data_IF_551357763175
#
_entry.id   IF_551357763175
#
_cell.length_a   1.000
_cell.length_b   1.000
_cell.length_c   1.000
_cell.angle_alpha   90.00
_cell.angle_beta   90.00
_cell.angle_gamma   90.00
#
_symmetry.space_group_name_H-M   'P 1'
#
loop_
_entity.id
_entity.type
_entity.pdbx_description
1 polymer ?
#
# COMPACT_ATOMS: atom_id res chain seq x y z
N UNK A 1 59.14 -82.28 -28.86
CA UNK A 1 59.19 -80.87 -29.04
C UNK A 1 58.09 -80.82 -28.37
N UNK A 2 57.60 -80.68 -27.04
CA UNK A 2 56.64 -80.61 -25.97
C UNK A 2 56.68 -79.44 -24.77
N UNK A 3 58.00 -78.90 -24.54
CA UNK A 3 58.52 -77.96 -23.75
C UNK A 3 58.22 -76.73 -24.07
N UNK A 4 58.64 -75.90 -24.86
CA UNK A 4 58.57 -74.61 -25.26
C UNK A 4 57.16 -73.67 -25.61
N UNK A 5 56.14 -74.45 -25.36
CA UNK A 5 54.97 -74.02 -24.97
C UNK A 5 54.34 -73.89 -23.50
N UNK A 6 54.88 -74.30 -22.97
CA UNK A 6 54.63 -74.46 -21.26
C UNK A 6 55.24 -73.26 -20.74
N UNK A 7 56.48 -72.86 -21.00
CA UNK A 7 56.95 -72.39 -20.60
C UNK A 7 56.66 -70.33 -20.96
N UNK A 8 56.40 -70.64 -22.68
CA UNK A 8 55.89 -69.37 -22.57
C UNK A 8 54.18 -68.91 -22.51
N UNK A 9 53.08 -70.05 -21.81
CA UNK A 9 52.48 -69.85 -21.35
C UNK A 9 52.27 -69.42 -19.81
N UNK A 10 53.21 -70.11 -19.31
CA UNK A 10 53.81 -69.62 -17.63
C UNK A 10 54.24 -67.99 -17.38
N UNK A 11 55.18 -67.86 -18.33
CA UNK A 11 55.65 -65.85 -18.90
C UNK A 11 54.17 -64.78 -19.22
N UNK A 12 53.21 -65.75 -19.70
CA UNK A 12 51.98 -65.05 -20.12
C UNK A 12 51.31 -64.41 -19.05
N UNK A 13 51.03 -65.58 -17.97
CA UNK A 13 50.07 -65.97 -17.00
C UNK A 13 50.71 -65.11 -15.64
N UNK A 14 52.15 -65.31 -15.56
CA UNK A 14 53.11 -64.21 -15.07
C UNK A 14 52.74 -62.93 -15.08
N UNK A 15 52.36 -62.87 -16.36
CA UNK A 15 52.79 -61.03 -17.00
C UNK A 15 50.92 -60.58 -16.16
N UNK A 16 50.25 -61.23 -16.94
CA UNK A 16 48.88 -61.20 -16.96
C UNK A 16 48.55 -61.19 -15.27
N UNK A 17 49.06 -61.95 -14.26
CA UNK A 17 48.95 -61.76 -12.67
C UNK A 17 49.81 -60.50 -12.25
N UNK A 18 51.22 -60.04 -12.78
CA UNK A 18 51.54 -58.62 -12.55
C UNK A 18 50.29 -57.18 -12.65
N UNK A 19 49.90 -57.85 -14.11
CA UNK A 19 48.89 -56.72 -14.49
C UNK A 19 47.93 -55.94 -13.88
N UNK A 20 47.31 -57.77 -13.36
CA UNK A 20 46.12 -57.83 -12.36
C UNK A 20 46.24 -56.95 -10.83
N UNK A 21 47.62 -57.71 -10.41
CA UNK A 21 47.66 -57.17 -9.28
C UNK A 21 48.03 -55.37 -9.43
N UNK A 22 48.70 -55.19 -10.54
CA UNK A 22 48.88 -53.16 -10.41
C UNK A 22 47.38 -52.87 -11.10
N UNK A 23 46.48 -53.28 -11.17
CA UNK A 23 45.08 -52.93 -11.36
C UNK A 23 43.98 -52.87 -10.23
N UNK A 24 44.61 -54.08 -9.24
CA UNK A 24 44.31 -54.18 -7.61
C UNK A 24 44.70 -52.78 -6.90
N UNK A 25 45.85 -52.82 -6.96
CA UNK A 25 46.31 -51.87 -6.37
C UNK A 25 45.82 -50.01 -7.08
N UNK A 26 45.81 -49.85 -7.97
CA UNK A 26 45.20 -48.73 -9.28
C UNK A 26 43.97 -48.53 -8.41
N UNK A 27 43.03 -49.89 -8.56
CA UNK A 27 41.69 -49.70 -7.85
C UNK A 27 41.76 -49.22 -6.47
N UNK A 28 42.55 -49.63 -5.60
CA UNK A 28 42.50 -49.50 -3.89
C UNK A 28 42.90 -48.06 -4.06
N UNK A 29 43.99 -47.63 -4.18
CA UNK A 29 44.13 -45.69 -4.26
C UNK A 29 43.07 -45.16 -4.98
N UNK A 30 42.20 -45.68 -5.99
CA UNK A 30 41.03 -44.90 -6.58
C UNK A 30 39.46 -45.02 -5.74
N UNK A 31 39.23 -46.21 -4.71
CA UNK A 31 38.88 -46.11 -3.66
C UNK A 31 38.97 -45.46 -2.75
N UNK A 32 40.29 -45.34 -2.28
CA UNK A 32 40.49 -44.32 -1.23
C UNK A 32 40.29 -42.58 -1.33
N UNK A 33 40.61 -42.59 -2.64
CA UNK A 33 40.78 -41.31 -3.53
C UNK A 33 38.94 -40.89 -3.55
N UNK A 34 38.13 -41.83 -4.07
CA UNK A 34 36.47 -41.83 -4.21
C UNK A 34 35.74 -40.90 -2.38
N UNK A 35 36.30 -42.49 -1.36
CA UNK A 35 36.15 -41.78 -0.12
C UNK A 35 36.12 -40.24 0.61
N UNK A 36 37.70 -40.03 0.45
CA UNK A 36 38.45 -38.91 0.64
C UNK A 36 37.48 -37.75 0.26
N UNK A 37 37.43 -37.93 -1.36
CA UNK A 37 36.22 -36.75 -1.93
C UNK A 37 34.69 -37.30 -1.45
N UNK A 38 34.02 -38.03 -1.09
CA UNK A 38 32.89 -38.19 -0.57
C UNK A 38 32.90 -37.54 1.37
N UNK A 39 33.93 -37.70 1.83
CA UNK A 39 34.38 -37.00 3.14
C UNK A 39 34.31 -35.24 3.24
N UNK A 40 34.87 -35.37 2.12
CA UNK A 40 34.97 -33.77 2.09
C UNK A 40 33.82 -33.26 1.22
N UNK A 41 32.93 -33.68 0.29
CA UNK A 41 32.01 -33.69 0.37
C UNK A 41 30.84 -33.29 1.60
N UNK A 42 30.68 -34.02 2.10
CA UNK A 42 29.68 -34.34 3.08
C UNK A 42 30.17 -32.72 4.30
N UNK A 43 31.45 -33.20 4.41
CA UNK A 43 31.76 -31.83 4.97
C UNK A 43 31.19 -30.52 4.54
N UNK A 44 31.32 -30.32 2.81
CA UNK A 44 30.89 -29.05 2.47
C UNK A 44 29.23 -29.05 2.10
N UNK A 45 28.68 -30.08 2.39
CA UNK A 45 27.08 -29.93 2.48
C UNK A 45 26.46 -29.86 4.18
N UNK A 46 27.68 -30.39 4.87
CA UNK A 46 27.30 -30.17 5.99
C UNK A 46 27.60 -27.74 6.57
N UNK A 47 28.58 -27.66 5.79
CA UNK A 47 28.93 -26.41 6.07
C UNK A 47 27.86 -25.28 5.56
N UNK A 48 27.60 -25.93 4.40
CA UNK A 48 26.24 -24.90 3.72
C UNK A 48 25.18 -25.14 4.45
N UNK A 49 24.47 -26.56 4.89
CA UNK A 49 23.50 -26.42 5.82
C UNK A 49 23.31 -25.93 7.06
N UNK A 50 24.47 -25.45 7.74
CA UNK A 50 24.71 -24.43 8.61
C UNK A 50 24.58 -23.23 8.11
N UNK A 51 25.39 -22.97 7.27
CA UNK A 51 25.10 -21.25 6.62
C UNK A 51 24.15 -20.53 6.33
N UNK A 52 23.45 -21.67 5.41
CA UNK A 52 21.60 -21.45 5.14
C UNK A 52 20.83 -21.38 6.46
N UNK A 53 21.00 -21.75 7.54
CA UNK A 53 20.14 -22.39 8.70
C UNK A 53 20.57 -20.72 9.46
N UNK A 54 21.87 -20.64 9.29
CA UNK A 54 21.94 -18.90 10.07
C UNK A 54 22.13 -18.06 9.37
N UNK A 55 22.13 -17.95 8.19
CA UNK A 55 21.07 -17.30 6.91
C UNK A 55 19.46 -16.69 7.19
N UNK A 56 18.76 -17.65 7.41
CA UNK A 56 17.68 -18.20 7.38
C UNK A 56 17.10 -17.59 9.13
N UNK A 57 17.66 -17.65 10.15
CA UNK A 57 17.97 -16.82 11.16
C UNK A 57 17.84 -15.24 11.22
N UNK A 58 19.03 -14.85 10.49
CA UNK A 58 19.40 -13.83 10.18
C UNK A 58 18.49 -12.95 9.44
N UNK A 59 18.03 -13.71 8.75
CA UNK A 59 17.03 -12.98 7.48
C UNK A 59 15.44 -13.09 8.38
N UNK A 60 15.02 -13.77 9.41
CA UNK A 60 13.78 -13.25 10.06
C UNK A 60 14.11 -12.46 11.25
N UNK A 61 15.22 -12.12 11.43
CA UNK A 61 15.87 -11.14 12.68
C UNK A 61 15.38 -9.80 12.02
N UNK A 62 16.52 -9.92 10.88
CA UNK A 62 16.37 -9.06 9.70
C UNK A 62 14.30 -8.08 9.87
N UNK A 63 13.60 -8.90 9.32
CA UNK A 63 12.79 -9.10 8.93
C UNK A 63 11.76 -8.29 10.11
N UNK A 64 11.70 -8.97 11.43
CA UNK A 64 11.86 -8.98 12.85
C UNK A 64 11.64 -6.60 12.99
N UNK A 65 13.09 -6.88 12.77
CA UNK A 65 13.37 -5.39 13.04
C UNK A 65 13.05 -4.53 11.87
N UNK A 66 12.91 -4.73 10.90
CA UNK A 66 12.37 -4.00 9.98
C UNK A 66 10.57 -3.46 10.49
N UNK A 67 9.90 -4.08 10.35
CA UNK A 67 8.70 -4.35 11.24
C UNK A 67 8.48 -3.48 11.98
N UNK A 68 9.34 -3.43 13.44
CA UNK A 68 9.38 -2.75 14.96
C UNK A 68 9.93 -1.63 14.27
N UNK A 69 10.82 -1.49 13.30
CA UNK A 69 11.24 0.00 12.50
C UNK A 69 9.84 0.95 12.07
N UNK A 70 9.46 0.20 11.38
CA UNK A 70 8.36 0.56 11.01
C UNK A 70 7.31 1.15 11.93
N UNK A 71 6.77 0.30 13.07
CA UNK A 71 5.86 0.97 13.93
C UNK A 71 5.81 2.08 15.13
N UNK A 72 7.34 2.31 14.55
CA UNK A 72 8.40 3.48 15.78
C UNK A 72 7.73 4.58 14.24
N UNK A 73 7.94 4.69 13.25
CA UNK A 73 7.55 5.09 12.50
C UNK A 73 6.45 5.84 12.37
N UNK A 74 5.48 4.87 12.08
CA UNK A 74 4.05 5.22 12.46
C UNK A 74 4.05 5.88 13.80
N UNK A 75 4.34 5.41 14.95
CA UNK A 75 4.12 6.28 16.04
C UNK A 75 4.70 7.80 16.14
N UNK A 76 5.51 7.53 15.45
CA UNK A 76 6.32 8.99 15.42
C UNK A 76 5.45 9.86 14.38
N UNK A 77 5.36 9.72 13.15
CA UNK A 77 4.13 10.17 12.61
C UNK A 77 2.88 10.73 12.66
N UNK A 78 2.21 9.66 13.96
CA UNK A 78 1.06 9.82 14.89
C UNK A 78 1.45 11.16 15.62
N UNK A 79 2.32 10.94 16.39
CA UNK A 79 2.93 12.49 17.18
C UNK A 79 3.19 13.48 16.39
N UNK A 80 4.19 13.42 15.74
CA UNK A 80 3.80 14.46 14.74
C UNK A 80 2.74 15.61 14.12
N UNK A 81 1.59 14.59 13.66
CA UNK A 81 0.20 14.93 13.43
C UNK A 81 -0.34 15.21 14.12
N UNK A 82 -0.27 15.00 15.35
CA UNK A 82 -0.95 15.05 16.75
C UNK A 82 -0.81 16.68 17.04
N UNK A 83 0.80 16.77 17.10
CA UNK A 83 1.92 18.30 17.59
C UNK A 83 1.15 19.31 16.58
N UNK A 84 1.05 18.79 14.92
CA UNK A 84 0.36 19.94 13.94
C UNK A 84 -0.68 20.38 13.64
N UNK A 85 -1.86 19.15 14.10
CA UNK A 85 -3.03 19.25 14.42
C UNK A 85 -3.73 20.34 15.65
N UNK A 86 -2.72 20.13 16.51
CA UNK A 86 -2.68 21.27 18.04
C UNK A 86 -2.41 22.38 18.19
N UNK A 87 -1.19 22.57 16.93
CA UNK A 87 -0.80 23.95 16.58
C UNK A 87 -2.04 24.58 16.00
N UNK A 88 -2.26 23.81 14.61
CA UNK A 88 -3.79 24.59 14.08
C UNK A 88 -4.85 25.18 14.96
N UNK A 89 -4.68 24.73 16.20
CA UNK A 89 -6.16 25.04 17.10
C UNK A 89 -5.74 26.26 17.95
N UNK A 90 -4.67 26.64 17.60
CA UNK A 90 -3.64 28.02 18.07
C UNK A 90 -3.85 29.01 18.23
N UNK A 91 -3.87 29.92 18.50
CA UNK A 91 -4.53 31.48 18.33
C UNK A 91 -3.45 31.90 17.37
N UNK A 92 -2.27 31.44 16.89
CA UNK A 92 -1.63 32.00 15.91
C UNK A 92 -1.69 31.30 14.49
N UNK A 93 -1.62 32.82 14.28
CA UNK A 93 -2.06 32.66 12.78
C UNK A 93 -0.36 31.62 11.87
N UNK A 94 -0.52 30.49 11.37
CA UNK A 94 0.30 29.84 10.67
C UNK A 94 0.05 29.54 9.13
N UNK A 95 0.88 29.15 8.40
CA UNK A 95 1.31 29.09 7.04
C UNK A 95 -0.02 28.22 6.63
N UNK A 96 -0.97 27.60 7.68
CA UNK A 96 -2.26 26.75 7.49
C UNK A 96 -2.96 27.34 7.33
N UNK A 97 -3.14 28.47 8.21
CA UNK A 97 -4.58 29.29 8.37
C UNK A 97 -5.63 29.32 7.56
N UNK A 98 -4.96 29.93 6.21
CA UNK A 98 -5.56 30.10 5.00
C UNK A 98 -6.74 29.22 4.12
N UNK A 99 -5.23 27.51 4.71
CA UNK A 99 -6.23 26.33 3.98
C UNK A 99 -7.01 26.27 4.78
N UNK A 100 -7.14 26.53 6.35
CA UNK A 100 -8.19 25.92 7.71
C UNK A 100 -9.31 26.93 6.96
N UNK A 101 -9.36 28.23 6.58
CA UNK A 101 -10.35 28.77 6.59
C UNK A 101 -11.08 28.82 5.15
N UNK A 102 -10.66 28.00 4.06
CA UNK A 102 -10.92 27.85 2.67
C UNK A 102 -11.52 26.35 2.82
N UNK A 103 -11.34 25.67 4.47
CA UNK A 103 -11.85 24.16 4.23
C UNK A 103 -13.21 24.26 4.61
N UNK A 104 -13.25 25.26 5.90
CA UNK A 104 -14.47 25.94 6.71
C UNK A 104 -15.69 26.39 5.66
N UNK A 105 -14.76 27.95 5.01
CA UNK A 105 -15.85 27.78 3.75
C UNK A 105 -16.44 27.04 3.19
N UNK A 106 -15.78 26.65 2.26
CA UNK A 106 -16.31 25.24 1.58
C UNK A 106 -17.35 24.32 2.36
N UNK A 107 -16.90 23.76 3.41
CA UNK A 107 -17.91 23.08 4.19
C UNK A 107 -18.98 23.57 4.59
N UNK A 108 -19.38 24.60 5.19
CA UNK A 108 -20.10 26.27 5.49
C UNK A 108 -20.97 26.04 3.67
N UNK A 109 -20.62 25.90 2.66
CA UNK A 109 -20.93 26.25 1.36
C UNK A 109 -21.76 24.92 1.20
N UNK A 110 -20.73 23.75 1.10
CA UNK A 110 -22.04 22.25 0.94
C UNK A 110 -22.73 21.79 1.90
N UNK A 111 -22.51 22.27 3.26
CA UNK A 111 -23.10 21.97 4.30
C UNK A 111 -25.00 22.97 3.53
N UNK A 112 -25.26 24.25 3.62
CA UNK A 112 -26.05 25.03 3.15
C UNK A 112 -26.63 24.80 1.83
N UNK A 113 -25.82 24.02 0.87
CA UNK A 113 -26.42 23.31 -0.61
C UNK A 113 -27.40 22.55 -0.24
N UNK A 114 -26.45 21.28 0.71
CA UNK A 114 -27.12 19.99 1.06
C UNK A 114 -28.53 20.22 1.66
N UNK A 115 -28.88 21.23 2.87
CA UNK A 115 -29.33 21.25 4.05
C UNK A 115 -30.64 22.01 2.52
N UNK A 116 -30.59 23.02 1.88
CA UNK A 116 -31.66 23.73 0.83
C UNK A 116 -32.12 22.87 0.25
N UNK A 117 -31.28 21.57 -0.68
CA UNK A 117 -31.64 20.72 -1.23
C UNK A 117 -32.56 19.65 -0.16
N UNK A 118 -32.08 19.25 0.43
CA UNK A 118 -32.91 18.57 1.39
C UNK A 118 -34.36 19.63 1.56
N UNK A 119 -34.89 20.22 2.17
CA UNK A 119 -35.72 21.12 2.73
C UNK A 119 -36.60 21.56 1.45
N UNK A 120 -36.20 21.62 -0.04
CA UNK A 120 -36.90 21.67 -0.93
C UNK A 120 -37.14 20.24 -1.83
N UNK A 121 -36.75 19.09 -0.97
CA UNK A 121 -37.14 17.56 -1.38
C UNK A 121 -36.22 17.38 -2.65
N UNK A 122 -35.36 17.58 -3.23
CA UNK A 122 -34.77 17.72 -4.70
C UNK A 122 -34.14 16.50 -4.02
N UNK A 123 -33.18 16.02 -2.83
CA UNK A 123 -32.53 14.83 -1.90
C UNK A 123 -33.38 14.73 -0.45
N UNK A 124 -34.05 13.08 -0.49
CA UNK A 124 -34.21 12.99 1.35
C UNK A 124 -33.29 13.00 2.15
N UNK A 125 -33.73 12.96 3.90
CA UNK A 125 -32.72 13.02 4.48
C UNK A 125 -32.25 11.06 4.80
N UNK A 126 -33.05 10.44 4.22
CA UNK A 126 -32.94 9.00 4.08
C UNK A 126 -31.60 8.62 2.86
N UNK A 127 -31.46 9.44 1.84
CA UNK A 127 -30.81 8.65 0.56
C UNK A 127 -29.83 9.94 1.02
N UNK A 128 -29.63 10.75 1.30
CA UNK A 128 -28.20 11.82 2.09
C UNK A 128 -27.62 10.26 3.45
N UNK A 129 -27.92 9.73 4.15
CA UNK A 129 -27.68 9.21 5.01
C UNK A 129 -27.75 7.17 4.38
N UNK A 130 -28.02 6.87 2.84
CA UNK A 130 -27.73 5.78 2.37
C UNK A 130 -26.34 5.37 2.14
N UNK A 131 -26.45 3.99 3.54
CA UNK A 131 -25.15 3.54 3.64
C UNK A 131 -25.50 1.92 2.72
N UNK A 132 -26.37 1.97 1.99
CA UNK A 132 -26.30 1.17 1.20
C UNK A 132 -25.34 1.05 -0.22
N UNK A 133 -24.36 0.86 -0.04
CA UNK A 133 -23.44 0.79 -0.97
C UNK A 133 -23.29 -0.35 -2.17
N UNK A 134 -24.01 -0.45 -2.95
CA UNK A 134 -24.20 -1.05 -3.87
C UNK A 134 -22.93 -1.00 -5.66
N UNK A 135 -22.23 -2.00 -5.25
CA UNK A 135 -20.93 -2.12 -6.45
C UNK A 135 -21.23 -1.91 -7.86
N UNK A 136 -20.29 -1.02 -8.47
CA UNK A 136 -20.81 -1.18 -9.53
C UNK A 136 -19.70 -2.06 -10.37
N UNK A 137 -20.47 -3.15 -11.27
CA UNK A 137 -19.70 -4.53 -12.03
C UNK A 137 -18.54 -3.57 -13.06
N UNK A 138 -17.90 -4.66 -12.93
CA UNK A 138 -16.46 -4.58 -13.91
C UNK A 138 -15.60 -3.19 -13.32
N UNK A 139 -16.27 -2.50 -12.61
CA UNK A 139 -14.80 -1.15 -11.82
C UNK A 139 -13.97 -1.90 -11.23
N UNK A 140 -12.55 -1.17 -11.24
CA UNK A 140 -11.44 -1.51 -10.88
C UNK A 140 -10.41 -0.36 -10.59
N UNK A 141 -10.14 0.38 -9.50
CA UNK A 141 -10.89 -0.15 -8.32
C UNK A 141 -12.24 -0.11 -7.99
N UNK A 142 -12.95 -1.00 -7.02
CA UNK A 142 -14.61 -0.72 -7.08
C UNK A 142 -15.23 0.38 -6.70
N UNK A 143 -15.76 0.95 -7.66
CA UNK A 143 -16.79 1.85 -7.39
C UNK A 143 -18.33 1.41 -6.44
N UNK A 144 -18.83 2.13 -5.95
CA UNK A 144 -20.05 2.22 -5.24
C UNK A 144 -21.16 3.36 -5.39
N UNK A 145 -22.29 2.80 -5.93
CA UNK A 145 -23.68 3.87 -6.00
C UNK A 145 -24.19 3.78 -4.87
N UNK A 146 -24.97 4.95 -4.15
CA UNK A 146 -26.11 4.69 -2.81
C UNK A 146 -27.12 5.97 -3.39
N UNK A 147 -28.24 6.19 -2.62
CA UNK A 147 -28.82 7.62 -2.99
C UNK A 147 -28.53 9.07 -2.82
N UNK A 148 -27.33 9.34 -2.15
CA UNK A 148 -26.51 10.50 -2.36
C UNK A 148 -25.45 10.41 -3.67
N UNK A 149 -25.54 9.78 -4.52
CA UNK A 149 -24.32 9.46 -5.37
C UNK A 149 -24.66 10.50 -6.44
N UNK A 150 -25.64 10.44 -7.53
CA UNK A 150 -26.43 11.10 -8.29
C UNK A 150 -26.26 12.42 -7.75
N UNK A 151 -26.99 13.47 -6.43
CA UNK A 151 -27.24 14.26 -6.07
C UNK A 151 -25.54 14.97 -5.94
N UNK A 152 -24.94 13.69 -5.37
CA UNK A 152 -23.53 14.92 -5.31
C UNK A 152 -22.48 14.71 -6.96
N UNK A 153 -22.71 13.92 -7.81
CA UNK A 153 -21.87 14.54 -9.25
C UNK A 153 -22.74 15.98 -9.73
N UNK A 154 -24.03 16.00 -9.81
CA UNK A 154 -24.98 17.17 -10.04
C UNK A 154 -24.54 18.21 -9.34
N UNK A 155 -24.65 18.84 -7.68
CA UNK A 155 -24.90 19.60 -6.91
C UNK A 155 -23.43 19.96 -6.19
N UNK A 156 -22.49 18.71 -5.86
CA UNK A 156 -21.58 19.08 -5.43
C UNK A 156 -20.53 19.29 -5.78
N UNK A 157 -20.24 18.39 -7.01
CA UNK A 157 -19.05 18.54 -7.51
C UNK A 157 -18.25 19.80 -8.25
N UNK A 158 -19.57 20.76 -9.09
CA UNK A 158 -19.15 21.71 -9.57
C UNK A 158 -18.70 22.90 -8.22
N UNK A 159 -19.52 22.73 -6.65
CA UNK A 159 -18.83 23.58 -5.76
C UNK A 159 -17.10 22.55 -5.68
N UNK A 160 -17.16 21.32 -5.92
CA UNK A 160 -15.65 20.92 -5.50
C UNK A 160 -14.74 21.78 -6.53
N UNK A 161 -15.45 21.89 -7.46
CA UNK A 161 -14.32 21.93 -8.87
C UNK A 161 -13.91 23.31 -8.95
N UNK A 162 -14.97 24.91 -8.33
CA UNK A 162 -14.30 25.78 -8.02
C UNK A 162 -13.38 26.33 -6.79
N UNK A 163 -13.79 25.44 -5.77
CA UNK A 163 -13.35 25.40 -4.38
C UNK A 163 -11.75 24.96 -4.92
N UNK A 164 -11.38 24.10 -5.47
CA UNK A 164 -10.15 23.48 -6.17
C UNK A 164 -9.51 24.79 -6.59
N UNK A 165 -9.88 25.11 -7.36
CA UNK A 165 -9.27 26.57 -8.54
C UNK A 165 -9.32 27.53 -7.61
N UNK A 166 -9.33 27.72 -6.28
CA UNK A 166 -8.77 29.20 -6.12
C UNK A 166 -7.86 29.28 -5.54
N UNK A 167 -6.79 28.07 -5.73
CA UNK A 167 -5.43 28.11 -5.46
C UNK A 167 -5.32 27.19 -5.96
N UNK A 168 -3.67 27.30 -6.73
CA UNK A 168 -3.09 26.28 -7.19
C UNK A 168 -2.18 24.90 -6.77
N UNK A 169 -2.14 25.32 -5.27
CA UNK A 169 -1.17 24.57 -4.35
C UNK A 169 -2.69 23.33 -3.91
N UNK A 170 -4.62 23.65 -3.87
CA UNK A 170 -5.09 22.87 -3.64
C UNK A 170 -5.20 21.58 -4.85
N UNK A 171 -4.99 20.47 -4.73
CA UNK A 171 -5.11 19.78 -5.17
C UNK A 171 -6.35 19.13 -5.73
N UNK A 172 -7.08 18.88 -4.22
CA UNK A 172 -8.38 18.74 -4.68
C UNK A 172 -9.31 18.95 -3.50
N UNK A 173 -10.77 18.80 -3.34
CA UNK A 173 -11.60 18.99 -2.69
C UNK A 173 -12.43 17.83 -2.72
N UNK A 174 -12.88 17.62 -1.65
CA UNK A 174 -13.72 16.17 -1.76
C UNK A 174 -15.01 16.23 0.05
N UNK A 175 -15.82 15.16 -0.13
CA UNK A 175 -16.34 14.90 0.97
C UNK A 175 -16.44 13.25 0.89
N UNK A 176 -15.93 13.17 2.06
CA UNK A 176 -15.95 11.34 2.74
C UNK A 176 -17.52 11.70 4.04
N UNK A 177 -18.06 9.98 3.42
CA UNK A 177 -18.74 10.04 5.03
C UNK A 177 -18.43 9.05 5.89
N UNK A 178 -19.39 8.91 7.05
CA UNK A 178 -18.67 8.52 7.61
C UNK A 178 -18.21 7.00 8.11
N UNK A 179 -18.38 6.28 6.87
CA UNK A 179 -17.66 5.04 6.70
C UNK A 179 -16.65 4.97 5.20
N UNK A 180 -16.27 6.39 5.01
CA UNK A 180 -14.98 6.62 3.79
C UNK A 180 -15.42 7.20 2.67
N UNK A 181 -17.14 6.76 2.18
CA UNK A 181 -17.07 6.36 1.17
C UNK A 181 -17.17 8.38 0.33
N UNK A 182 -16.36 8.27 -0.92
CA UNK A 182 -15.97 9.20 -1.31
C UNK A 182 -17.42 9.46 -2.47
N UNK A 183 -18.35 10.07 -2.22
CA UNK A 183 -19.47 10.33 -3.44
C UNK A 183 -19.15 10.46 -4.80
N UNK A 184 -18.40 11.52 -4.74
CA UNK A 184 -17.84 12.55 -6.48
C UNK A 184 -16.55 13.26 -5.65
N UNK A 185 -15.81 13.19 -6.53
CA UNK A 185 -14.54 13.83 -6.49
C UNK A 185 -14.52 15.11 -7.76
N UNK A 186 -13.61 16.03 -7.41
CA UNK A 186 -13.25 16.94 -8.78
C UNK A 186 -13.59 16.63 -9.99
N UNK A 187 -13.98 16.93 -10.74
CA UNK A 187 -14.23 16.54 -12.43
C UNK A 187 -12.73 15.92 -12.85
N UNK A 188 -11.34 16.29 -12.61
CA UNK A 188 -10.41 15.93 -13.02
C UNK A 188 -10.06 14.35 -12.76
N UNK A 189 -10.88 14.32 -11.49
CA UNK A 189 -10.50 13.03 -10.75
C UNK A 189 -11.70 11.72 -10.77
N UNK A 190 -12.83 12.26 -11.15
CA UNK A 190 -14.50 11.67 -11.63
C UNK A 190 -14.25 11.51 -13.01
N UNK A 191 -13.03 10.88 -13.78
CA UNK A 191 -13.13 10.15 -15.01
C UNK A 191 -13.89 9.02 -15.15
N UNK A 192 -14.49 8.86 -16.46
CA UNK A 192 -14.75 7.28 -16.48
C UNK A 192 -13.78 6.05 -16.73
N UNK A 193 -14.01 5.04 -15.97
CA UNK A 193 -12.98 4.05 -15.81
C UNK A 193 -12.89 3.63 -16.90
N UNK A 194 -11.35 3.22 -17.38
CA UNK A 194 -11.02 2.53 -18.30
C UNK A 194 -10.85 0.77 -17.98
N UNK A 195 -11.24 -0.13 -18.87
CA UNK A 195 -11.19 -1.46 -18.89
C UNK A 195 -9.51 -2.06 -18.63
N UNK A 196 -9.51 -2.50 -17.43
CA UNK A 196 -7.66 -2.88 -17.59
C UNK A 196 -6.93 -2.06 -17.77
N UNK A 197 -6.83 -0.91 -17.14
CA UNK A 197 -5.81 0.37 -16.89
C UNK A 197 -6.03 1.08 -15.27
N UNK A 198 -5.88 -0.25 -14.16
CA UNK A 198 -6.02 -0.30 -13.13
C UNK A 198 -5.40 1.53 -12.28
N UNK A 199 -3.86 1.40 -12.82
CA UNK A 199 -3.25 2.50 -12.69
C UNK A 199 -4.16 4.05 -13.12
N UNK A 200 -4.49 4.00 -14.15
CA UNK A 200 -5.21 5.14 -14.76
C UNK A 200 -6.36 5.53 -14.14
N UNK A 201 -6.79 4.61 -13.50
CA UNK A 201 -8.46 4.22 -12.93
C UNK A 201 -8.05 4.74 -11.29
N UNK A 202 -7.02 4.47 -10.40
CA UNK A 202 -6.33 4.96 -9.33
C UNK A 202 -5.97 6.29 -9.36
N UNK A 203 -5.49 6.99 -10.46
CA UNK A 203 -5.50 8.61 -10.46
C UNK A 203 -6.68 9.47 -10.96
N UNK A 204 -7.37 9.00 -12.08
CA UNK A 204 -8.22 9.85 -12.63
C UNK A 204 -10.13 9.25 -12.11
N UNK A 205 -10.24 8.03 -11.84
CA UNK A 205 -11.40 8.26 -11.57
C UNK A 205 -11.65 7.26 -9.87
N UNK A 206 -11.00 8.81 -9.00
CA UNK A 206 -11.67 8.64 -7.12
C UNK A 206 -12.82 8.52 -6.81
N UNK A 207 -13.71 9.40 -7.54
CA UNK A 207 -15.05 9.12 -7.12
C UNK A 207 -15.47 7.52 -6.78
N UNK A 208 -16.44 7.91 -6.33
CA UNK A 208 -17.87 6.34 -5.40
C UNK A 208 -16.58 5.54 -4.89
N UNK A 209 -15.51 5.61 -4.50
CA UNK A 209 -15.02 4.42 -4.01
C UNK A 209 -15.19 4.99 -2.00
N UNK A 210 -14.42 3.53 -1.21
CA UNK A 210 -14.42 4.16 -0.32
C UNK A 210 -12.54 4.32 0.11
N UNK A 211 -12.89 5.22 0.90
CA UNK A 211 -10.91 5.26 1.62
C UNK A 211 -11.41 5.09 2.83
N UNK A 212 -11.25 4.32 4.00
CA UNK A 212 -10.98 4.00 5.31
C UNK A 212 -9.51 3.73 5.61
N UNK A 213 -8.49 4.49 5.72
CA UNK A 213 -7.21 4.00 6.18
C UNK A 213 -7.11 4.59 7.66
N UNK A 214 -5.83 4.31 8.07
CA UNK A 214 -5.70 4.83 10.04
C UNK A 214 -6.38 6.44 9.77
N UNK A 215 -5.57 6.90 8.91
CA UNK A 215 -5.93 8.96 8.85
C UNK A 215 -7.52 9.21 8.65
N UNK A 216 -7.86 8.40 7.72
CA UNK A 216 -9.51 9.24 7.32
C UNK A 216 -10.10 8.43 8.55
N UNK A 217 -10.16 7.35 9.34
CA UNK A 217 -10.48 6.72 11.36
C UNK A 217 -10.34 7.89 11.77
N UNK A 218 -9.33 8.24 12.03
CA UNK A 218 -8.95 9.65 12.79
C UNK A 218 -9.47 10.79 12.81
N UNK A 219 -9.58 10.90 11.66
CA UNK A 219 -10.48 12.59 10.64
C UNK A 219 -11.97 12.10 11.34
N UNK A 220 -11.91 11.04 11.10
CA UNK A 220 -13.90 10.68 11.12
C UNK A 220 -14.22 10.72 12.72
N UNK A 221 -13.15 10.12 13.52
CA UNK A 221 -13.38 10.16 15.31
C UNK A 221 -13.26 11.51 15.49
N UNK A 222 -12.21 12.42 15.29
CA UNK A 222 -12.02 13.28 16.01
C UNK A 222 -13.46 14.25 16.21
N UNK A 223 -13.36 15.11 16.93
CA UNK A 223 -14.62 15.71 17.74
C UNK A 223 -13.78 17.29 17.39
N UNK A 224 -14.34 18.62 17.41
CA UNK A 224 -14.34 19.83 17.26
C UNK A 224 -14.24 20.33 15.72
N UNK A 225 -13.85 21.49 15.10
CA UNK A 225 -14.13 22.55 14.22
C UNK A 225 -13.24 21.89 12.74
N UNK A 226 -12.30 21.48 12.94
CA UNK A 226 -11.55 20.48 12.37
C UNK A 226 -9.95 19.74 12.05
N UNK A 227 -10.39 19.22 11.58
CA UNK A 227 -8.47 18.61 11.62
C UNK A 227 -7.57 18.40 10.46
N UNK A 228 -6.41 18.53 10.91
CA UNK A 228 -5.34 19.13 10.31
C UNK A 228 -4.74 18.38 9.85
N UNK A 229 -4.31 17.09 8.95
CA UNK A 229 -2.99 16.15 8.79
C UNK A 229 -2.39 16.46 7.58
N UNK A 230 -0.89 15.99 7.96
CA UNK A 230 0.12 15.80 6.98
C UNK A 230 0.42 14.29 6.46
N UNK A 231 0.54 14.42 4.98
CA UNK A 231 0.82 12.59 4.67
C UNK A 231 1.76 12.91 3.28
N UNK A 232 2.22 11.74 3.29
CA UNK A 232 2.73 11.43 1.74
C UNK A 232 2.27 10.86 0.78
N UNK A 233 1.18 11.08 -0.15
CA UNK A 233 0.69 10.50 -1.56
C UNK A 233 1.47 9.85 -2.21
N UNK A 234 1.59 8.06 -2.25
CA UNK A 234 2.08 7.63 -3.48
C UNK A 234 1.29 7.94 -4.55
N UNK A 235 2.33 8.60 -5.88
CA UNK A 235 1.91 8.36 -6.86
C UNK A 235 2.20 7.26 -7.89
N UNK A 236 2.43 5.97 -7.65
CA UNK A 236 3.53 5.00 -8.34
C UNK A 236 4.79 5.67 -8.55
N UNK A 237 5.53 4.51 -9.25
CA UNK A 237 6.86 4.50 -9.83
C UNK A 237 7.88 5.05 -8.87
N UNK A 238 7.86 5.12 -7.54
CA UNK A 238 8.48 5.91 -6.45
C UNK A 238 8.38 7.01 -6.09
N UNK A 239 7.32 7.71 -7.03
CA UNK A 239 7.20 9.06 -6.98
C UNK A 239 6.00 9.47 -6.05
N UNK A 240 6.33 10.60 -5.13
CA UNK A 240 5.86 11.08 -3.57
C UNK A 240 5.27 12.56 -3.60
N UNK A 241 4.33 12.99 -3.17
CA UNK A 241 4.24 14.48 -3.16
C UNK A 241 3.40 14.16 -1.92
N UNK A 242 4.36 15.23 -0.82
CA UNK A 242 4.10 15.93 0.33
C UNK A 242 2.58 16.52 0.17
N UNK A 243 1.89 16.28 1.21
CA UNK A 243 0.55 17.17 1.31
C UNK A 243 0.52 17.23 2.56
N UNK A 244 -0.79 18.73 2.62
CA UNK A 244 -1.76 18.52 4.16
C UNK A 244 -3.06 18.35 3.68
N UNK A 245 -3.91 17.79 4.38
CA UNK A 245 -5.41 18.09 4.17
C UNK A 245 -6.23 18.41 5.76
N UNK A 246 -6.92 19.44 5.49
CA UNK A 246 -7.80 19.75 6.47
C UNK A 246 -9.08 19.09 6.20
N UNK A 247 -10.01 18.91 7.03
CA UNK A 247 -11.63 17.78 6.97
C UNK A 247 -11.69 18.75 8.34
N UNK A 248 -13.51 19.27 7.63
CA UNK A 248 -14.11 19.55 8.63
C UNK A 248 -15.87 19.30 8.92
N UNK A 249 -15.89 18.79 9.53
CA UNK A 249 -17.24 17.90 10.27
C UNK A 249 -18.45 17.97 9.11
N UNK A 250 -19.34 17.22 8.80
CA UNK A 250 -20.83 17.99 7.89
C UNK A 250 -21.80 17.42 8.88
N UNK A 251 -22.20 18.28 9.36
CA UNK A 251 -23.57 17.40 10.18
C UNK A 251 -25.20 18.05 9.58
N UNK A 252 -25.70 16.75 9.43
CA UNK A 252 -27.24 17.18 8.98
C UNK A 252 -28.31 16.36 9.71
N UNK A 253 -29.41 17.46 10.10
CA UNK A 253 -30.41 16.70 11.16
C UNK A 253 -29.66 16.30 12.42
N UNK A 254 -28.43 17.25 12.92
CA UNK A 254 -28.01 16.94 14.12
C UNK A 254 -27.21 15.76 14.02
N UNK A 255 -26.66 15.26 12.99
CA UNK A 255 -26.07 14.17 12.77
C UNK A 255 -24.86 14.07 12.24
N UNK A 256 -23.67 13.62 12.68
CA UNK A 256 -22.51 14.15 11.81
C UNK A 256 -22.65 12.96 10.66
N UNK A 257 -22.25 13.38 9.19
CA UNK A 257 -22.84 12.65 7.94
C UNK A 257 -21.28 12.35 7.94
N UNK A 258 -20.01 12.94 7.84
CA UNK A 258 -19.01 12.96 7.06
C UNK A 258 -17.77 13.76 7.59
N UNK A 259 -17.12 14.47 6.38
CA UNK A 259 -16.43 15.25 6.56
C UNK A 259 -16.33 16.12 5.05
N UNK A 260 -15.86 17.28 4.96
CA UNK A 260 -15.31 17.68 3.94
C UNK A 260 -13.81 18.23 4.24
N UNK A 261 -13.15 17.70 2.47
CA UNK A 261 -11.44 17.83 3.17
C UNK A 261 -11.11 18.35 1.88
N UNK A 262 -9.50 19.60 2.10
CA UNK A 262 -9.76 20.35 1.75
C UNK A 262 -7.75 19.10 1.33
N UNK A 263 -7.10 18.79 0.30
CA UNK A 263 -5.99 18.54 0.05
C UNK A 263 -5.11 19.84 -0.63
N UNK A 264 -3.86 19.61 -0.28
CA UNK A 264 -2.50 21.02 -1.08
C UNK A 264 -1.62 20.45 -0.26
N UNK A 265 -0.75 21.42 -1.42
CA UNK A 265 1.00 20.54 -1.36
C UNK A 265 1.85 22.16 -0.11
N UNK A 266 2.60 21.40 0.29
CA UNK A 266 3.47 21.82 1.37
C UNK A 266 4.72 22.54 0.71
#
# INVERSE_FOLDING_TARGET
MRGRGVGTHIDQLRLSMAEIASLVTQFGERSDAIVHCTDAADGDVSALRHGLATFGRSASDSALRVDAAREQLEGLEGMANAMLNRAAHGPQKTRNSRYIALAEDGAEEISALIEDAVRDGEISLAALFDSDYRAVPGSSPTQYLNGFTAFADNRVRPVLDRRTSEDSAIIGCCLLDMNGYLPTHISTRSQPQRPGLSDWNMEHARNRQIFMDSQTRRALQEEGDFFLFTYRQDLGEGRYRALRSVFVPLVFGGRKWGLYEVGYLI
#
